data_IF_993713842736
#
_entry.id   IF_993713842736
#
_cell.length_a   1.000
_cell.length_b   1.000
_cell.length_c   1.000
_cell.angle_alpha   90.00
_cell.angle_beta   90.00
_cell.angle_gamma   90.00
#
_symmetry.space_group_name_H-M   'P 1'
#
loop_
_entity.id
_entity.type
_entity.pdbx_description
1 polymer ?
#
# COMPACT_ATOMS: atom_id res chain seq x y z
N UNK A 1 22.98 26.56 -16.61
CA UNK A 1 22.08 25.12 -16.37
C UNK A 1 22.06 25.07 -14.89
N UNK A 2 21.02 24.34 -14.02
CA UNK A 2 20.54 23.99 -13.52
C UNK A 2 20.68 23.15 -12.96
N UNK A 3 21.66 23.22 -11.94
CA UNK A 3 22.51 21.75 -11.31
C UNK A 3 21.21 20.78 -10.41
N UNK A 4 20.70 19.84 -11.58
CA UNK A 4 19.56 18.61 -11.04
C UNK A 4 19.85 18.14 -10.29
N UNK A 5 19.40 18.04 -9.51
CA UNK A 5 19.68 16.87 -7.89
C UNK A 5 19.35 15.27 -8.55
N UNK A 6 20.82 14.68 -8.95
CA UNK A 6 20.16 13.21 -9.19
C UNK A 6 20.09 12.39 -7.58
N UNK A 7 18.98 12.11 -7.95
CA UNK A 7 18.74 10.72 -6.91
C UNK A 7 19.71 9.19 -7.67
N UNK A 8 19.67 8.75 -6.34
CA UNK A 8 20.14 6.82 -6.53
C UNK A 8 19.43 5.98 -5.44
N UNK A 9 18.72 5.39 -6.19
CA UNK A 9 18.13 4.15 -5.08
C UNK A 9 19.35 2.94 -5.18
N UNK A 10 19.81 2.42 -3.81
CA UNK A 10 21.08 1.68 -4.06
C UNK A 10 20.57 1.26 -2.71
N UNK A 11 21.57 0.60 -1.79
CA UNK A 11 21.36 -0.38 -0.55
C UNK A 11 22.24 0.63 0.19
N UNK A 12 22.30 0.13 1.98
CA UNK A 12 23.22 0.05 2.91
C UNK A 12 24.79 0.15 2.54
N UNK A 13 25.16 -0.96 1.78
CA UNK A 13 26.25 -0.56 1.63
C UNK A 13 26.85 -0.17 0.60
N UNK A 14 26.48 0.98 -0.30
CA UNK A 14 26.64 1.76 -1.01
C UNK A 14 27.97 2.89 0.11
N UNK A 15 28.55 2.56 -0.40
CA UNK A 15 30.23 3.73 0.26
C UNK A 15 29.74 5.30 0.07
N UNK A 16 28.69 6.13 -0.86
CA UNK A 16 28.33 6.73 -0.22
C UNK A 16 27.64 7.64 0.66
N UNK A 17 26.47 6.47 0.59
CA UNK A 17 25.66 6.15 1.74
C UNK A 17 26.42 6.34 3.14
N UNK A 18 27.44 5.05 3.22
CA UNK A 18 27.85 5.01 4.30
C UNK A 18 28.99 6.20 5.19
N UNK A 19 29.31 6.68 3.65
CA UNK A 19 30.14 8.41 4.30
C UNK A 19 29.24 9.15 4.76
N UNK A 20 28.02 9.35 4.44
CA UNK A 20 27.25 10.42 4.88
C UNK A 20 26.13 9.79 6.30
N UNK A 21 26.29 8.56 6.39
CA UNK A 21 25.87 7.90 7.72
C UNK A 21 26.81 8.83 9.00
N UNK A 22 28.11 8.32 8.58
CA UNK A 22 29.28 9.07 9.37
C UNK A 22 29.25 10.37 10.12
N UNK A 23 28.99 11.46 9.06
CA UNK A 23 28.49 12.78 8.92
C UNK A 23 27.35 12.75 10.02
N UNK A 24 26.25 12.16 9.62
CA UNK A 24 24.58 12.01 10.21
C UNK A 24 25.28 12.05 12.06
N UNK A 25 26.23 10.78 11.74
CA UNK A 25 26.26 10.31 13.69
C UNK A 25 27.42 11.29 14.06
N UNK A 26 27.85 11.74 13.54
CA UNK A 26 28.82 12.73 14.10
C UNK A 26 27.98 14.06 14.46
N UNK A 27 27.44 14.60 13.78
CA UNK A 27 25.89 15.48 13.95
C UNK A 27 25.34 15.13 14.83
N UNK A 28 24.48 14.19 15.23
CA UNK A 28 23.52 13.77 16.63
C UNK A 28 24.67 13.68 17.79
N UNK A 29 25.45 13.21 17.63
CA UNK A 29 26.52 13.32 18.36
C UNK A 29 26.79 14.88 19.20
N UNK A 30 26.74 15.28 18.22
CA UNK A 30 27.45 17.16 18.45
C UNK A 30 26.03 17.60 19.14
N UNK A 31 24.88 17.12 18.98
CA UNK A 31 23.78 18.38 19.16
C UNK A 31 22.97 17.29 20.17
N UNK A 32 23.12 16.15 20.33
CA UNK A 32 22.31 15.62 21.78
C UNK A 32 23.51 14.80 22.56
N UNK A 33 24.54 15.39 22.75
CA UNK A 33 25.58 14.73 23.63
C UNK A 33 25.19 13.24 24.21
N UNK A 34 25.12 12.83 25.54
CA UNK A 34 25.20 12.18 26.19
C UNK A 34 23.98 11.27 25.94
N UNK A 35 22.58 11.76 25.65
CA UNK A 35 21.30 11.48 25.12
C UNK A 35 21.36 10.55 23.90
N UNK A 36 22.34 10.96 22.91
CA UNK A 36 23.06 10.26 21.92
C UNK A 36 23.05 8.73 21.67
N UNK A 37 23.75 8.57 22.95
CA UNK A 37 24.11 6.72 23.71
C UNK A 37 22.39 5.83 23.67
N UNK A 38 21.52 6.46 23.96
CA UNK A 38 19.89 5.81 23.78
C UNK A 38 19.71 5.25 22.52
N UNK A 39 19.44 6.47 21.97
CA UNK A 39 19.33 5.98 20.26
C UNK A 39 19.96 5.06 19.66
N UNK A 40 21.68 5.44 19.93
CA UNK A 40 22.33 4.55 19.16
C UNK A 40 22.60 3.16 18.93
N UNK A 41 22.06 2.58 19.67
CA UNK A 41 21.60 1.17 19.51
C UNK A 41 20.17 0.61 18.18
N UNK A 42 19.60 2.05 18.09
CA UNK A 42 18.53 1.86 17.34
C UNK A 42 18.49 2.67 15.61
N UNK A 43 19.94 3.27 15.88
CA UNK A 43 20.28 3.76 14.63
C UNK A 43 20.84 2.74 13.45
N UNK A 44 21.29 2.11 14.40
CA UNK A 44 22.11 0.69 13.16
C UNK A 44 21.25 0.64 12.16
N UNK A 45 21.79 1.04 11.16
CA UNK A 45 21.42 0.67 9.57
C UNK A 45 21.53 -1.10 9.06
N UNK A 46 21.04 -2.22 9.47
CA UNK A 46 21.68 -3.52 9.50
C UNK A 46 21.44 -3.53 7.41
N UNK A 47 21.78 -4.72 6.84
CA UNK A 47 21.71 -4.49 5.19
C UNK A 47 20.10 -4.44 4.86
N UNK A 48 20.30 -2.94 5.00
CA UNK A 48 19.13 -2.63 3.88
C UNK A 48 19.16 -2.56 2.31
N UNK A 49 18.54 -3.00 1.62
CA UNK A 49 18.02 -3.06 0.12
C UNK A 49 17.45 -1.89 -0.11
N UNK A 50 17.82 -0.70 0.62
CA UNK A 50 16.26 0.46 0.81
C UNK A 50 17.17 2.10 1.14
N UNK A 51 18.26 2.22 0.36
CA UNK A 51 19.21 3.39 0.82
C UNK A 51 18.75 4.16 -0.66
N UNK A 52 18.99 5.62 -0.05
CA UNK A 52 19.07 6.57 -1.12
C UNK A 52 20.08 7.42 -1.25
N UNK A 53 20.66 8.00 -2.17
CA UNK A 53 21.50 8.76 -2.16
C UNK A 53 21.56 10.10 -3.20
N UNK A 54 21.82 11.22 -2.92
CA UNK A 54 21.50 12.21 -3.53
C UNK A 54 22.80 12.95 -3.91
N UNK A 55 23.16 13.51 -5.29
CA UNK A 55 24.26 13.94 -5.73
C UNK A 55 23.80 15.37 -6.49
N UNK A 56 24.46 16.32 -5.74
CA UNK A 56 24.35 17.62 -6.70
C UNK A 56 25.94 17.80 -7.27
N UNK A 57 26.52 17.99 -8.38
CA UNK A 57 27.59 17.70 -9.33
C UNK A 57 28.39 16.88 -8.98
N UNK A 58 27.72 15.47 -9.32
CA UNK A 58 28.59 14.12 -8.89
C UNK A 58 28.60 14.42 -7.15
N UNK A 59 28.79 15.09 -6.59
CA UNK A 59 29.00 15.18 -4.85
C UNK A 59 27.73 14.39 -3.77
N UNK A 60 27.75 13.28 -3.65
CA UNK A 60 26.75 13.01 -2.65
C UNK A 60 26.57 13.89 -1.49
N UNK A 61 25.40 14.71 -1.09
CA UNK A 61 25.38 15.84 -0.74
C UNK A 61 23.40 15.36 0.15
N UNK A 62 22.59 14.29 -0.09
CA UNK A 62 21.85 13.81 0.97
C UNK A 62 21.44 12.58 0.51
N UNK A 63 20.83 12.01 2.17
CA UNK A 63 20.59 10.64 2.03
C UNK A 63 19.50 10.16 2.99
N UNK A 64 18.99 9.06 2.85
CA UNK A 64 17.45 8.47 3.85
C UNK A 64 17.56 6.83 3.29
N UNK A 65 16.71 6.10 4.34
CA UNK A 65 16.36 5.14 4.16
C UNK A 65 15.45 4.64 4.42
N UNK A 66 14.80 3.36 3.85
CA UNK A 66 13.32 2.44 4.45
C UNK A 66 13.97 1.28 5.13
N UNK A 67 12.93 1.14 6.56
CA UNK A 67 13.23 0.07 7.37
C UNK A 67 11.51 -0.47 7.32
N UNK A 68 11.67 -1.82 7.00
CA UNK A 68 10.24 -2.72 7.30
C UNK A 68 10.04 -2.59 8.50
N UNK A 69 8.54 -1.83 8.86
CA UNK A 69 7.74 -2.06 9.99
C UNK A 69 7.59 -2.77 10.34
N UNK A 70 6.39 -3.71 9.75
CA UNK A 70 5.21 -4.42 9.34
C UNK A 70 5.05 -4.53 7.75
N UNK A 71 3.71 -5.22 7.29
CA UNK A 71 3.47 -5.99 5.77
C UNK A 71 3.17 -4.52 5.43
N UNK A 72 2.26 -4.00 5.80
CA UNK A 72 1.88 -2.54 5.47
C UNK A 72 2.68 -0.87 5.66
N UNK A 73 3.37 -1.22 6.83
CA UNK A 73 4.10 0.06 7.57
C UNK A 73 5.66 0.01 6.28
N UNK A 74 6.04 1.06 6.68
CA UNK A 74 7.45 1.48 6.31
C UNK A 74 8.03 2.53 7.39
N UNK A 75 9.32 2.26 7.94
CA UNK A 75 10.03 3.14 8.85
C UNK A 75 10.76 4.25 7.99
N UNK A 76 10.72 5.41 7.69
CA UNK A 76 11.66 6.08 6.96
C UNK A 76 13.20 6.66 8.28
N UNK A 77 14.13 6.24 7.86
CA UNK A 77 14.97 6.42 8.49
C UNK A 77 16.23 6.84 7.80
N UNK A 78 17.14 7.75 8.65
CA UNK A 78 18.65 8.42 8.50
C UNK A 78 18.61 9.37 7.25
N UNK A 79 17.23 10.12 7.30
CA UNK A 79 17.18 11.50 6.50
C UNK A 79 18.62 12.31 7.09
N UNK A 80 19.01 12.75 5.97
CA UNK A 80 20.40 13.65 6.12
C UNK A 80 20.94 14.60 4.71
N UNK A 81 21.00 16.02 5.75
CA UNK A 81 21.31 16.75 3.98
C UNK A 81 22.82 17.32 4.59
N UNK A 82 23.50 17.55 4.43
CA UNK A 82 25.25 18.06 4.26
C UNK A 82 25.22 19.81 4.97
N UNK A 83 25.25 20.14 5.21
CA UNK A 83 25.61 21.31 6.05
C UNK A 83 25.35 22.43 5.10
N UNK A 84 26.49 22.35 3.94
CA UNK A 84 27.23 23.38 2.85
C UNK A 84 25.76 23.06 1.71
N UNK A 85 24.64 22.27 1.88
CA UNK A 85 23.87 21.89 0.97
C UNK A 85 22.38 21.96 1.19
N UNK A 86 22.16 22.91 2.94
CA UNK A 86 20.72 22.99 3.54
C UNK A 86 20.26 24.05 2.70
N UNK A 87 19.11 24.46 2.90
CA UNK A 87 18.22 25.28 2.67
C UNK A 87 17.52 25.23 0.90
N UNK A 88 18.49 24.09 0.17
CA UNK A 88 18.21 24.03 -1.29
C UNK A 88 17.00 22.86 -1.32
N UNK A 89 15.83 22.81 -0.31
CA UNK A 89 14.76 21.60 -0.19
C UNK A 89 15.32 20.35 -0.55
N UNK A 90 16.33 19.71 -0.35
CA UNK A 90 17.10 18.48 -0.85
C UNK A 90 16.31 17.53 -0.01
N UNK A 91 16.04 17.80 1.53
CA UNK A 91 15.56 17.05 2.35
C UNK A 91 13.88 16.77 1.80
N UNK A 92 13.39 17.76 1.55
CA UNK A 92 11.94 17.54 0.85
C UNK A 92 11.83 16.30 -0.57
N UNK A 93 12.99 16.32 -1.39
CA UNK A 93 13.48 15.58 -1.88
C UNK A 93 13.32 14.35 -2.11
N UNK A 94 14.19 14.30 -1.08
CA UNK A 94 14.58 12.50 -0.80
C UNK A 94 13.73 12.34 0.26
N UNK A 95 13.19 12.48 1.10
CA UNK A 95 11.96 12.15 1.76
C UNK A 95 10.68 11.72 0.58
N UNK A 96 10.20 12.68 -0.54
CA UNK A 96 9.27 12.26 -1.55
C UNK A 96 9.59 11.40 -2.27
N UNK A 97 10.67 10.84 -2.54
CA UNK A 97 11.54 9.77 -3.41
C UNK A 97 11.53 8.25 -2.43
N UNK A 98 11.31 8.53 -0.80
CA UNK A 98 11.47 7.51 0.32
C UNK A 98 10.23 7.35 0.29
N UNK A 99 8.74 8.30 0.12
CA UNK A 99 7.68 7.98 0.15
C UNK A 99 7.31 7.23 -1.46
N UNK A 100 7.55 7.79 -2.46
CA UNK A 100 7.34 6.72 -3.97
C UNK A 100 7.91 5.37 -3.72
N UNK A 101 9.47 5.40 -3.19
CA UNK A 101 9.53 3.93 -3.28
C UNK A 101 9.12 2.86 -1.99
N UNK A 102 8.68 3.46 -1.15
CA UNK A 102 7.65 2.37 -0.43
C UNK A 102 6.65 2.32 -0.66
N UNK A 103 5.72 3.36 -1.74
CA UNK A 103 4.58 3.02 -2.22
C UNK A 103 4.52 1.90 -3.22
N UNK A 104 5.87 2.00 -3.76
CA UNK A 104 6.07 1.11 -5.37
C UNK A 104 6.42 -0.32 -4.64
N UNK A 105 6.85 -0.81 -3.51
CA UNK A 105 6.97 -1.31 -2.76
C UNK A 105 5.62 -1.82 -1.84
N UNK A 106 4.25 -1.26 -2.23
CA UNK A 106 3.04 -1.91 -1.40
C UNK A 106 2.90 -1.18 -0.07
N UNK A 107 3.70 -0.57 0.86
CA UNK A 107 3.60 -0.17 2.01
C UNK A 107 2.38 0.89 1.81
N UNK A 108 1.58 1.00 2.69
CA UNK A 108 0.43 2.02 2.98
C UNK A 108 0.71 2.92 3.85
N UNK A 109 1.81 2.81 4.78
CA UNK A 109 2.06 3.98 5.51
C UNK A 109 3.36 4.08 5.79
N UNK A 110 3.96 5.27 6.21
CA UNK A 110 4.99 5.70 6.68
C UNK A 110 5.17 6.28 8.00
N UNK A 111 6.29 5.26 8.70
CA UNK A 111 6.39 6.04 9.99
C UNK A 111 7.95 6.97 9.70
N UNK A 112 7.90 7.31 11.20
CA UNK A 112 9.46 8.00 11.89
C UNK A 112 9.47 8.26 12.87
N UNK A 113 10.58 8.47 13.67
CA UNK A 113 10.59 9.15 14.74
C UNK A 113 11.83 10.05 14.51
N UNK A 114 11.50 11.03 15.46
CA UNK A 114 12.60 12.09 15.57
C UNK A 114 12.99 12.73 16.93
N UNK A 115 13.82 13.66 17.16
CA UNK A 115 13.60 14.31 18.42
C UNK A 115 13.05 15.60 18.84
N UNK A 116 12.23 15.80 20.08
CA UNK A 116 11.42 17.25 20.06
C UNK A 116 12.32 18.51 19.77
N UNK A 117 13.51 18.38 20.19
CA UNK A 117 15.02 19.05 19.58
C UNK A 117 14.67 19.70 18.06
N UNK A 118 14.83 18.36 17.09
CA UNK A 118 15.14 18.76 15.97
C UNK A 118 13.44 18.89 15.14
N UNK A 119 13.64 21.27 14.95
CA UNK A 119 12.46 21.92 14.73
C UNK A 119 12.32 21.81 13.36
N UNK A 120 13.56 21.74 12.77
CA UNK A 120 13.78 21.91 11.34
C UNK A 120 13.04 20.46 10.58
N UNK A 121 13.23 19.35 11.14
CA UNK A 121 12.71 17.99 11.14
C UNK A 121 11.31 17.77 10.96
N UNK A 122 11.12 18.12 12.46
CA UNK A 122 9.71 18.01 12.86
C UNK A 122 8.55 18.87 11.54
N UNK A 123 9.28 20.12 11.18
CA UNK A 123 8.23 21.14 10.44
C UNK A 123 8.62 20.41 9.16
N UNK A 124 9.62 19.83 8.71
CA UNK A 124 9.72 19.00 7.18
C UNK A 124 8.67 17.86 7.15
N UNK A 125 8.46 17.08 8.40
CA UNK A 125 7.37 15.86 8.54
C UNK A 125 6.12 16.63 8.58
N UNK A 126 5.96 17.48 9.38
CA UNK A 126 4.29 17.92 9.32
C UNK A 126 4.01 18.21 7.87
N UNK A 127 4.57 19.20 7.61
CA UNK A 127 4.67 20.24 5.74
C UNK A 127 4.79 19.10 4.86
N UNK A 128 5.42 17.87 5.04
CA UNK A 128 4.57 16.51 4.24
C UNK A 128 3.78 15.75 4.39
N UNK A 129 2.49 16.38 5.67
CA UNK A 129 1.38 15.67 5.74
C UNK A 129 1.80 14.61 6.62
N UNK A 130 2.73 14.59 7.73
CA UNK A 130 2.92 13.54 8.44
C UNK A 130 1.69 14.26 9.90
N UNK A 131 1.30 13.07 10.93
CA UNK A 131 0.89 13.01 11.77
C UNK A 131 1.46 13.07 13.21
N UNK A 132 1.86 13.30 14.26
CA UNK A 132 2.31 12.95 15.45
C UNK A 132 1.03 12.14 16.08
N UNK A 133 2.13 10.59 16.38
CA UNK A 133 0.89 9.29 16.76
C UNK A 133 1.75 9.28 18.04
N UNK A 134 1.08 8.24 19.11
CA UNK A 134 1.96 7.74 20.20
C UNK A 134 3.57 6.45 19.89
N UNK A 135 4.11 7.24 20.82
CA UNK A 135 5.22 6.91 20.47
C UNK A 135 5.46 5.37 20.27
N UNK A 136 6.22 4.77 19.56
CA UNK A 136 6.12 2.91 19.46
C UNK A 136 7.45 2.63 19.80
N UNK A 137 7.00 0.75 19.67
CA UNK A 137 8.63 -0.17 19.92
C UNK A 137 9.35 0.80 20.84
N UNK A 138 10.37 0.81 20.89
CA UNK A 138 12.11 1.19 21.28
C UNK A 138 11.69 2.59 21.49
N UNK A 139 10.57 3.15 21.04
CA UNK A 139 10.26 4.85 21.42
C UNK A 139 9.64 5.06 22.59
N UNK A 140 8.84 3.89 23.01
CA UNK A 140 7.45 4.51 23.89
C UNK A 140 7.85 4.94 25.14
N UNK A 141 8.90 4.69 25.73
CA UNK A 141 9.71 5.09 27.43
C UNK A 141 10.51 6.80 26.83
N UNK A 142 10.14 7.01 25.78
CA UNK A 142 11.27 8.05 25.45
C UNK A 142 10.78 9.56 25.12
N UNK A 143 10.94 10.56 26.17
CA UNK A 143 9.91 11.43 26.21
C UNK A 143 10.39 12.78 25.23
N UNK A 144 11.42 12.64 24.52
CA UNK A 144 12.37 13.14 23.59
C UNK A 144 11.80 13.08 22.34
N UNK A 145 11.49 11.48 22.55
CA UNK A 145 11.47 10.83 20.83
C UNK A 145 9.63 11.90 20.47
N UNK A 146 9.54 11.94 19.24
CA UNK A 146 8.12 12.52 18.25
C UNK A 146 8.34 11.14 17.66
N UNK A 147 7.36 10.44 17.98
CA UNK A 147 7.11 9.32 16.41
C UNK A 147 5.63 10.40 15.48
N UNK A 148 5.60 9.88 14.43
CA UNK A 148 5.12 10.28 13.59
C UNK A 148 4.66 9.52 12.58
N UNK A 149 3.25 9.49 11.58
CA UNK A 149 2.76 8.70 10.83
C UNK A 149 2.08 9.61 9.40
N UNK A 150 2.42 9.10 8.66
CA UNK A 150 1.61 9.41 7.13
C UNK A 150 0.93 8.28 6.55
N UNK A 151 -0.20 8.51 5.57
CA UNK A 151 -0.51 7.76 5.29
C UNK A 151 -0.01 8.00 3.26
N UNK A 152 0.36 7.03 2.66
CA UNK A 152 1.02 7.46 1.22
C UNK A 152 0.53 7.34 0.83
N UNK A 153 -0.35 6.39 0.47
CA UNK A 153 -1.24 6.26 -0.62
C UNK A 153 -2.49 7.80 -0.92
N UNK A 154 -2.31 8.08 -2.17
CA UNK A 154 -3.35 9.53 -2.36
C UNK A 154 -4.42 8.85 -2.42
N UNK A 155 -5.33 9.17 -1.84
CA UNK A 155 -6.61 9.10 -1.78
C UNK A 155 -7.35 9.28 -3.07
N UNK A 156 -7.84 8.14 -3.81
CA UNK A 156 -8.39 8.03 -4.57
C UNK A 156 -9.77 8.97 -4.42
N UNK A 157 -9.93 10.24 -5.43
CA UNK A 157 -11.02 10.54 -5.35
C UNK A 157 -12.32 9.48 -5.29
N UNK A 158 -13.10 10.12 -4.52
CA UNK A 158 -14.39 8.96 -3.90
C UNK A 158 -15.32 8.32 -4.95
N UNK A 159 -15.15 8.73 -6.29
CA UNK A 159 -16.07 8.40 -7.54
C UNK A 159 -15.73 7.60 -8.28
N UNK A 160 -14.02 6.80 -8.03
CA UNK A 160 -13.30 6.30 -9.20
C UNK A 160 -14.30 5.40 -10.06
N UNK A 161 -14.85 4.37 -9.27
CA UNK A 161 -15.85 2.92 -9.62
C UNK A 161 -17.18 3.07 -9.34
N UNK A 162 -18.10 3.84 -8.42
CA UNK A 162 -18.91 4.25 -7.83
C UNK A 162 -19.96 5.03 -8.82
N UNK A 163 -19.62 5.37 -9.63
CA UNK A 163 -20.29 6.56 -11.15
C UNK A 163 -20.08 5.82 -11.99
N UNK A 164 -19.09 4.90 -12.70
CA UNK A 164 -19.27 3.96 -13.65
C UNK A 164 -20.33 3.58 -13.87
N UNK A 165 -20.72 3.94 -14.99
CA UNK A 165 -21.88 2.98 -15.78
C UNK A 165 -21.52 1.90 -16.12
N UNK A 166 -22.34 0.32 -16.00
CA UNK A 166 -21.73 -0.76 -16.35
C UNK A 166 -20.97 -1.79 -15.44
N UNK A 167 -20.32 -0.91 -14.15
CA UNK A 167 -19.71 -1.44 -13.34
C UNK A 167 -20.81 -1.82 -11.68
N UNK A 168 -20.49 -2.90 -11.73
CA UNK A 168 -21.29 -3.12 -10.16
C UNK A 168 -19.89 -2.83 -9.22
N UNK A 169 -20.45 -2.16 -8.33
CA UNK A 169 -19.24 -1.64 -7.11
C UNK A 169 -20.28 -1.51 -5.51
N UNK A 170 -19.78 -1.76 -4.87
CA UNK A 170 -20.60 -2.52 -3.61
C UNK A 170 -20.46 -0.92 -2.87
N UNK A 171 -20.72 -0.43 -1.56
CA UNK A 171 -20.84 0.58 -0.45
C UNK A 171 -19.78 -0.12 0.27
N UNK A 172 -19.83 -1.39 0.49
CA UNK A 172 -18.45 -1.63 2.15
C UNK A 172 -17.60 -1.73 1.51
N UNK A 173 -17.14 -1.62 -0.09
CA UNK A 173 -15.32 -1.66 -0.70
C UNK A 173 -15.29 -0.16 -0.31
N UNK A 174 -15.47 1.04 -0.08
CA UNK A 174 -15.18 2.33 -0.46
C UNK A 174 -14.23 2.73 0.26
N UNK A 175 -14.27 2.46 1.83
CA UNK A 175 -13.18 2.54 2.85
C UNK A 175 -11.54 1.67 2.27
N UNK A 176 -12.07 0.59 1.63
CA UNK A 176 -10.74 -0.01 1.45
C UNK A 176 -10.31 -0.16 -0.34
N UNK A 177 -11.12 0.54 -1.32
CA UNK A 177 -10.48 0.39 -2.77
C UNK A 177 -10.22 2.07 -2.92
N UNK A 178 -11.21 2.50 -2.78
CA UNK A 178 -11.41 4.11 -3.02
C UNK A 178 -10.15 5.27 -2.22
N UNK A 179 -10.52 4.67 -1.09
CA UNK A 179 -9.71 5.56 0.41
C UNK A 179 -8.00 5.32 0.17
N UNK A 180 -8.06 4.22 0.39
CA UNK A 180 -6.55 3.82 0.89
C UNK A 180 -5.96 2.84 -0.23
N UNK A 181 -6.46 2.33 -0.98
CA UNK A 181 -6.30 1.26 -2.36
C UNK A 181 -5.59 -0.41 -1.60
N UNK A 182 -6.36 0.10 -0.62
CA UNK A 182 -5.96 -1.59 0.11
C UNK A 182 -6.40 -2.64 -0.27
N UNK A 183 -7.42 -2.46 -1.48
CA UNK A 183 -7.96 -3.71 -1.98
C UNK A 183 -8.41 -3.65 -3.56
N UNK A 184 -7.97 -4.53 -4.54
CA UNK A 184 -8.53 -4.38 -5.94
C UNK A 184 -10.31 -4.82 -6.10
N UNK A 185 -10.89 -4.01 -6.36
CA UNK A 185 -12.34 -3.72 -6.31
C UNK A 185 -12.93 -5.25 -6.47
N UNK A 186 -13.62 -5.54 -6.01
CA UNK A 186 -14.24 -7.02 -6.49
C UNK A 186 -14.44 -7.15 -7.91
N UNK A 187 -15.39 -6.34 -8.88
CA UNK A 187 -15.33 -7.06 -9.78
C UNK A 187 -13.89 -6.57 -10.87
N UNK A 188 -12.97 -6.17 -10.49
CA UNK A 188 -11.66 -7.01 -11.18
C UNK A 188 -10.97 -8.21 -10.50
N UNK A 189 -11.37 -8.58 -9.08
CA UNK A 189 -11.01 -9.67 -9.04
C UNK A 189 -11.86 -10.85 -9.67
N UNK A 190 -13.31 -10.44 -9.70
CA UNK A 190 -14.39 -11.12 -10.39
C UNK A 190 -13.56 -12.29 -11.80
N UNK A 191 -13.38 -10.73 -12.59
CA UNK A 191 -12.54 -10.90 -14.01
C UNK A 191 -10.64 -11.61 -13.23
N UNK A 192 -10.24 -11.19 -12.36
CA UNK A 192 -9.11 -11.57 -12.43
C UNK A 192 -9.29 -13.47 -12.41
N UNK A 193 -9.92 -13.82 -11.79
CA UNK A 193 -9.82 -15.15 -11.39
C UNK A 193 -10.87 -15.72 -12.30
N UNK A 194 -11.48 -15.40 -13.48
CA UNK A 194 -11.76 -15.55 -14.81
C UNK A 194 -10.89 -15.64 -15.77
N UNK A 195 -10.53 -15.09 -15.86
CA UNK A 195 -9.14 -14.79 -16.66
C UNK A 195 -7.75 -14.90 -16.07
N UNK A 196 -7.50 -16.09 -15.51
CA UNK A 196 -6.52 -16.98 -14.49
C UNK A 196 -5.55 -16.41 -14.26
N UNK A 197 -5.17 -14.95 -13.60
CA UNK A 197 -3.98 -14.00 -13.02
C UNK A 197 -4.42 -13.94 -12.16
N UNK A 198 -3.47 -13.73 -11.70
CA UNK A 198 -2.74 -13.33 -10.09
C UNK A 198 -2.11 -11.95 -10.10
N UNK A 199 -3.31 -10.40 -9.81
CA UNK A 199 -2.61 -9.30 -9.38
C UNK A 199 -2.45 -8.94 -8.03
N UNK A 200 -0.98 -8.40 -7.92
CA UNK A 200 -0.36 -8.27 -6.62
C UNK A 200 -1.17 -6.98 -5.85
N UNK A 201 -1.28 -6.81 -5.02
CA UNK A 201 -1.70 -5.06 -4.73
C UNK A 201 -1.01 -3.83 -5.00
N UNK A 202 0.98 -4.44 -5.15
CA UNK A 202 1.81 -3.72 -5.12
C UNK A 202 1.85 -3.57 -6.70
N UNK A 203 1.34 -4.34 -7.85
CA UNK A 203 1.34 -3.96 -8.79
C UNK A 203 0.03 -2.99 -9.58
N UNK A 204 -0.96 -3.23 -8.92
CA UNK A 204 -2.70 -2.33 -8.85
C UNK A 204 -2.33 -1.27 -8.42
N UNK A 205 -0.97 -0.95 -7.70
CA UNK A 205 -1.00 1.02 -7.45
C UNK A 205 -0.56 1.25 -8.12
N UNK A 206 0.49 0.64 -9.20
CA UNK A 206 1.35 1.37 -10.06
C UNK A 206 0.43 1.50 -11.50
N UNK A 207 -0.68 1.16 -11.23
CA UNK A 207 -1.51 1.74 -12.73
C UNK A 207 -2.09 2.47 -12.61
N UNK A 208 -1.92 3.39 -13.63
CA UNK A 208 -3.04 4.69 -13.37
C UNK A 208 -4.13 5.03 -13.58
N UNK A 209 -5.13 5.36 -12.84
CA UNK A 209 -6.84 5.86 -12.85
C UNK A 209 -7.66 5.19 -14.36
N UNK A 210 -6.91 5.36 -15.08
CA UNK A 210 -7.70 5.30 -16.65
C UNK A 210 -7.42 4.34 -16.73
N UNK A 211 -6.26 3.45 -16.64
CA UNK A 211 -5.73 1.55 -16.56
C UNK A 211 -6.45 0.92 -15.73
N UNK A 212 -7.16 1.56 -14.15
CA UNK A 212 -7.78 0.71 -13.50
C UNK A 212 -9.22 0.63 -13.72
N UNK A 213 -9.81 1.66 -14.35
CA UNK A 213 -11.03 1.69 -14.46
C UNK A 213 -11.56 0.92 -15.69
N UNK A 214 -10.41 0.81 -16.57
CA UNK A 214 -10.38 0.36 -17.94
C UNK A 214 -10.36 -1.46 -17.78
N UNK A 215 -9.85 -1.52 -16.59
CA UNK A 215 -10.27 -3.02 -15.95
C UNK A 215 -11.35 -3.20 -15.46
N UNK A 216 -11.85 -2.18 -14.75
CA UNK A 216 -13.06 -2.43 -14.00
C UNK A 216 -14.46 -2.10 -15.59
N UNK A 217 -14.46 -2.15 -16.24
CA UNK A 217 -15.51 -1.95 -17.30
C UNK A 217 -15.29 -2.87 -18.27
N UNK A 218 -13.94 -3.51 -18.66
CA UNK A 218 -13.42 -4.07 -19.60
C UNK A 218 -13.95 -5.80 -19.87
N UNK A 219 -15.01 -5.96 -21.14
CA UNK A 219 -15.81 -6.99 -20.66
C UNK A 219 -14.81 -8.60 -20.13
N UNK A 220 -15.52 -9.31 -19.80
CA UNK A 220 -14.66 -11.03 -19.53
C UNK A 220 -15.33 -11.75 -19.04
N UNK A 221 -16.67 -12.08 -20.07
CA UNK A 221 -18.18 -13.10 -19.99
C UNK A 221 -17.79 -14.31 -20.74
N UNK A 222 -17.44 -13.81 -22.51
CA UNK A 222 -16.98 -14.38 -23.10
C UNK A 222 -15.51 -15.14 -23.25
N UNK A 223 -15.24 -16.34 -24.02
CA UNK A 223 -13.58 -17.13 -23.84
C UNK A 223 -12.82 -16.18 -24.59
N UNK A 224 -13.08 -15.22 -25.58
CA UNK A 224 -12.66 -14.14 -26.38
C UNK A 224 -12.64 -13.18 -25.57
N UNK A 225 -13.91 -12.44 -24.55
CA UNK A 225 -13.34 -11.37 -24.16
C UNK A 225 -12.35 -11.77 -22.82
N UNK A 226 -12.54 -13.07 -22.20
CA UNK A 226 -11.65 -13.48 -21.54
C UNK A 226 -10.29 -13.70 -21.83
N UNK A 227 -9.89 -13.77 -23.18
CA UNK A 227 -8.39 -13.67 -23.53
C UNK A 227 -8.03 -12.61 -23.92
N UNK A 228 -8.68 -11.88 -24.27
CA UNK A 228 -8.16 -10.12 -24.34
C UNK A 228 -8.05 -9.39 -23.28
N UNK A 229 -9.16 -10.12 -22.28
CA UNK A 229 -9.05 -9.26 -20.51
C UNK A 229 -7.62 -9.94 -20.17
N UNK A 230 -6.87 -10.79 -20.34
CA UNK A 230 -5.88 -11.39 -19.79
C UNK A 230 -4.35 -10.84 -20.53
N UNK A 231 -4.96 -10.80 -21.90
CA UNK A 231 -3.83 -10.19 -22.44
C UNK A 231 -3.11 -8.63 -21.75
N UNK A 232 -4.52 -7.50 -21.92
CA UNK A 232 -4.44 -6.29 -21.34
C UNK A 232 -3.81 -6.33 -19.74
N UNK A 233 -4.50 -7.21 -18.70
CA UNK A 233 -3.80 -7.13 -17.78
C UNK A 233 -2.34 -7.27 -17.60
N UNK A 234 -2.14 -8.60 -18.59
CA UNK A 234 -0.49 -9.23 -17.99
C UNK A 234 0.24 -7.66 -18.79
N UNK A 235 -0.48 -7.16 -20.14
CA UNK A 235 0.37 -5.89 -20.74
C UNK A 235 0.91 -4.99 -19.17
N UNK A 236 -0.28 -5.02 -18.81
CA UNK A 236 0.02 -4.03 -17.57
C UNK A 236 0.97 -4.40 -16.76
N UNK A 237 0.71 -5.63 -16.19
CA UNK A 237 1.63 -6.17 -15.26
C UNK A 237 3.03 -6.27 -15.66
N UNK A 238 3.56 -6.48 -17.09
CA UNK A 238 4.60 -6.65 -17.29
C UNK A 238 5.47 -4.92 -17.82
N UNK A 239 4.44 -3.87 -17.93
CA UNK A 239 4.68 -2.53 -18.31
C UNK A 239 5.15 -1.87 -17.08
N UNK A 240 4.70 -2.24 -16.12
CA UNK A 240 4.99 -1.51 -14.77
C UNK A 240 5.57 -2.40 -13.43
N UNK A 241 6.07 -3.43 -13.82
CA UNK A 241 6.94 -4.35 -13.20
C UNK A 241 8.28 -5.50 -13.83
N UNK A 242 8.19 -5.57 -15.14
CA UNK A 242 9.33 -5.80 -15.96
C UNK A 242 8.86 -7.24 -15.55
N UNK A 243 7.82 -8.34 -14.98
CA UNK A 243 7.68 -9.33 -14.44
C UNK A 243 6.74 -10.27 -15.53
N UNK A 244 6.66 -11.05 -15.90
CA UNK A 244 5.43 -11.72 -16.26
C UNK A 244 4.23 -11.68 -14.96
N UNK A 245 3.17 -11.92 -15.61
CA UNK A 245 2.07 -12.37 -14.42
C UNK A 245 2.14 -13.31 -14.02
N UNK A 246 1.86 -13.84 -12.89
CA UNK A 246 1.92 -14.90 -12.20
C UNK A 246 0.23 -15.80 -12.39
N UNK A 247 -0.34 -16.97 -12.90
CA UNK A 247 -1.00 -17.21 -13.78
C UNK A 247 -1.64 -17.99 -12.40
N UNK A 248 -2.73 -18.44 -12.52
CA UNK A 248 -3.90 -18.86 -11.71
C UNK A 248 -4.34 -19.72 -12.37
N UNK A 249 -4.74 -21.26 -12.17
CA UNK A 249 -5.78 -22.41 -12.52
C UNK A 249 -7.13 -21.68 -12.64
N UNK A 250 -7.89 -21.47 -13.60
CA UNK A 250 -9.04 -20.74 -13.77
C UNK A 250 -10.38 -22.51 -13.45
N UNK A 251 -10.97 -21.91 -12.54
CA UNK A 251 -12.06 -22.83 -11.89
C UNK A 251 -13.28 -22.88 -13.12
N UNK A 252 -13.47 -24.12 -13.31
CA UNK A 252 -14.34 -24.60 -14.54
C UNK A 252 -15.86 -24.28 -13.83
N UNK A 253 -16.10 -24.76 -12.64
CA UNK A 253 -17.65 -24.94 -12.41
C UNK A 253 -17.06 -24.39 -10.31
N UNK A 254 -17.16 -22.88 -10.61
CA UNK A 254 -16.99 -22.22 -9.27
C UNK A 254 -18.26 -22.43 -8.13
N UNK A 255 -17.93 -22.53 -6.89
CA UNK A 255 -19.25 -22.18 -6.25
C UNK A 255 -19.85 -21.14 -6.26
N UNK A 256 -19.51 -20.26 -6.56
CA UNK A 256 -20.70 -19.25 -7.11
C UNK A 256 -21.87 -19.61 -8.14
N UNK A 257 -21.07 -20.22 -8.92
CA UNK A 257 -22.16 -20.53 -10.24
C UNK A 257 -23.19 -21.47 -9.81
N UNK A 258 -23.44 -22.43 -8.99
CA UNK A 258 -24.18 -23.46 -8.47
C UNK A 258 -25.56 -22.27 -7.60
N UNK A 259 -26.38 -22.38 -8.78
CA UNK A 259 -27.70 -21.85 -8.16
C UNK A 259 -28.71 -22.98 -7.69
N UNK A 260 -28.36 -23.97 -7.14
CA UNK A 260 -29.13 -25.22 -6.86
C UNK A 260 -28.62 -25.32 -5.37
N UNK A 261 -27.41 -25.00 -4.90
CA UNK A 261 -27.01 -25.22 -3.47
C UNK A 261 -26.40 -23.81 -2.66
N UNK A 262 -26.61 -23.06 -1.50
CA UNK A 262 -25.62 -22.53 -1.20
C UNK A 262 -24.77 -22.84 -0.68
N UNK A 263 -23.51 -22.72 -0.67
CA UNK A 263 -21.86 -23.28 -0.28
C UNK A 263 -21.93 -22.92 1.13
N UNK A 264 -21.80 -24.45 1.38
CA UNK A 264 -21.31 -24.98 2.88
C UNK A 264 -20.19 -24.46 3.61
N UNK A 265 -18.97 -23.69 3.08
CA UNK A 265 -18.62 -22.32 4.04
C UNK A 265 -19.55 -21.21 3.82
N UNK A 266 -20.16 -20.69 3.26
CA UNK A 266 -20.86 -19.18 3.38
C UNK A 266 -22.39 -19.79 4.40
N UNK A 267 -22.59 -20.69 4.42
CA UNK A 267 -24.02 -21.35 5.49
C UNK A 267 -22.71 -21.45 7.08
N UNK A 268 -21.89 -21.88 6.99
CA UNK A 268 -20.98 -22.33 8.42
C UNK A 268 -20.20 -20.38 8.47
N UNK A 269 -19.88 -19.99 8.00
CA UNK A 269 -20.21 -18.51 8.15
C UNK A 269 -21.52 -17.80 8.98
N UNK A 270 -22.38 -17.80 7.98
CA UNK A 270 -23.71 -17.03 8.35
C UNK A 270 -23.99 -17.69 9.63
N UNK A 271 -23.99 -18.78 9.42
CA UNK A 271 -24.29 -19.30 10.93
C UNK A 271 -23.53 -18.79 12.08
N UNK A 272 -22.52 -18.40 12.43
CA UNK A 272 -21.75 -17.84 13.52
C UNK A 272 -22.27 -16.37 13.53
N UNK A 273 -22.92 -15.91 12.55
CA UNK A 273 -23.68 -15.04 13.23
C UNK A 273 -24.82 -14.79 13.72
N UNK A 274 -25.59 -15.88 13.86
CA UNK A 274 -27.03 -16.20 14.22
C UNK A 274 -27.90 -16.03 13.29
N UNK A 275 -27.82 -15.69 11.81
CA UNK A 275 -28.30 -15.79 10.53
C UNK A 275 -28.45 -17.01 9.73
N UNK A 276 -29.31 -17.15 8.52
CA UNK A 276 -29.55 -17.77 7.35
C UNK A 276 -29.69 -17.28 6.42
N UNK A 277 -29.43 -18.17 5.25
CA UNK A 277 -30.11 -17.58 3.91
C UNK A 277 -30.52 -18.65 3.36
N UNK A 278 -31.63 -18.18 2.73
CA UNK A 278 -32.24 -19.15 2.00
C UNK A 278 -31.70 -19.27 0.59
N UNK A 279 -32.39 -20.38 0.17
CA UNK A 279 -32.00 -21.19 -1.68
C UNK A 279 -32.49 -20.11 -2.47
N UNK A 280 -33.55 -19.10 -2.47
CA UNK A 280 -34.28 -18.22 -3.08
C UNK A 280 -32.99 -16.91 -2.94
N UNK A 281 -33.04 -16.47 -1.82
CA UNK A 281 -31.99 -15.26 -1.99
C UNK A 281 -30.80 -15.93 -2.38
N UNK A 282 -30.33 -16.74 -2.37
CA UNK A 282 -29.11 -16.95 -2.77
C UNK A 282 -29.42 -17.02 -4.83
N UNK A 283 -30.07 -17.54 -5.33
CA UNK A 283 -30.62 -17.51 -6.90
C UNK A 283 -30.76 -16.17 -7.08
N UNK A 284 -31.37 -15.36 -5.90
CA UNK A 284 -31.68 -13.83 -6.23
C UNK A 284 -30.46 -12.85 -6.78
N UNK A 285 -29.42 -13.59 -6.04
CA UNK A 285 -28.07 -12.84 -6.43
C UNK A 285 -27.71 -12.52 -7.56
N UNK A 286 -27.23 -11.80 -8.26
CA UNK A 286 -25.86 -11.24 -9.34
C UNK A 286 -24.44 -12.53 -9.35
N UNK A 287 -24.12 -12.67 -10.25
CA UNK A 287 -22.77 -13.91 -9.93
C UNK A 287 -21.92 -12.97 -9.22
N UNK A 288 -21.54 -11.27 -9.44
CA UNK A 288 -21.02 -10.87 -8.45
C UNK A 288 -20.50 -11.03 -7.09
N UNK A 289 -22.01 -10.84 -6.96
CA UNK A 289 -22.74 -10.66 -5.36
C UNK A 289 -22.39 -11.61 -4.72
N UNK A 290 -22.69 -13.20 -5.75
CA UNK A 290 -22.42 -14.48 -4.88
C UNK A 290 -20.80 -14.95 -4.83
N UNK A 291 -20.02 -14.89 -6.33
CA UNK A 291 -18.69 -14.52 -5.52
C UNK A 291 -17.80 -13.70 -4.96
N UNK A 292 -18.62 -12.54 -4.39
CA UNK A 292 -18.47 -11.83 -3.25
C UNK A 292 -18.40 -12.73 -1.86
N UNK A 293 -19.42 -12.86 -1.93
CA UNK A 293 -19.99 -13.52 -0.30
C UNK A 293 -18.80 -14.53 -0.10
N UNK A 294 -18.63 -15.84 -1.15
CA UNK A 294 -17.33 -16.54 -1.26
C UNK A 294 -16.20 -16.28 -0.68
N UNK A 295 -15.71 -14.72 -1.14
CA UNK A 295 -14.70 -14.35 -0.77
C UNK A 295 -14.32 -13.84 0.29
N UNK A 296 -15.45 -13.14 0.70
CA UNK A 296 -15.58 -12.53 2.27
C UNK A 296 -15.88 -13.38 3.28
N UNK A 297 -16.05 -15.58 2.83
CA UNK A 297 -16.20 -16.09 3.69
C UNK A 297 -14.27 -16.53 4.41
N UNK A 298 -13.09 -16.36 3.77
CA UNK A 298 -12.19 -16.73 3.67
C UNK A 298 -12.12 -15.84 5.04
N UNK A 299 -10.83 -16.60 5.63
CA UNK A 299 -10.32 -16.26 7.01
C UNK A 299 -9.11 -15.44 7.01
N UNK A 300 -9.19 -13.87 6.98
CA UNK A 300 -8.74 -12.60 6.79
C UNK A 300 -9.18 -11.21 7.13
N UNK A 301 -8.01 -10.33 7.36
CA UNK A 301 -8.61 -9.45 7.74
C UNK A 301 -9.98 -8.67 7.13
N UNK A 302 -10.81 -9.53 5.82
CA UNK A 302 -12.10 -9.05 5.76
C UNK A 302 -12.93 -9.36 5.94
N UNK A 303 -12.82 -9.72 7.50
CA UNK A 303 -14.21 -10.11 8.61
C UNK A 303 -15.12 -8.92 8.99
N UNK A 304 -14.42 -8.20 8.68
CA UNK A 304 -15.67 -6.61 9.23
C UNK A 304 -16.92 -6.39 8.07
N UNK A 305 -16.52 -6.50 7.10
CA UNK A 305 -16.87 -6.45 5.85
C UNK A 305 -18.24 -7.63 5.23
N UNK A 306 -17.74 -8.99 6.02
CA UNK A 306 -19.00 -10.00 5.66
C UNK A 306 -20.26 -9.43 6.09
N UNK A 307 -20.69 -9.06 7.19
CA UNK A 307 -21.88 -8.45 7.34
C UNK A 307 -22.59 -7.18 6.98
N UNK A 308 -21.49 -6.33 6.52
CA UNK A 308 -21.55 -5.15 5.84
C UNK A 308 -22.43 -5.67 4.55
N UNK A 309 -21.63 -6.73 3.82
CA UNK A 309 -22.25 -7.52 2.39
C UNK A 309 -23.37 -7.70 2.42
N UNK A 310 -23.56 -8.95 3.64
CA UNK A 310 -25.10 -9.03 3.93
C UNK A 310 -26.17 -8.60 4.19
N UNK A 311 -26.07 -7.33 4.42
CA UNK A 311 -26.74 -5.78 4.38
C UNK A 311 -27.00 -5.68 3.35
N UNK A 312 -26.31 -5.19 2.47
CA UNK A 312 -25.88 -3.99 1.32
C UNK A 312 -27.04 -5.11 -0.18
N UNK A 313 -26.27 -6.80 0.20
CA UNK A 313 -27.38 -7.49 -0.52
C UNK A 313 -28.47 -7.91 -0.15
N UNK A 314 -29.50 -7.08 0.97
CA UNK A 314 -30.63 -6.82 1.37
C UNK A 314 -30.83 -8.54 2.17
N UNK A 315 -29.62 -9.75 2.11
CA UNK A 315 -29.79 -10.74 2.86
C UNK A 315 -30.28 -11.26 4.30
N UNK A 316 -29.53 -9.88 4.75
CA UNK A 316 -30.33 -10.01 6.70
C UNK A 316 -31.07 -8.69 6.81
N UNK A 317 -32.36 -8.36 7.26
CA UNK A 317 -32.83 -7.56 7.79
C UNK A 317 -32.22 -6.11 8.62
N UNK A 318 -32.18 -5.13 8.36
CA UNK A 318 -31.54 -3.84 9.26
C UNK A 318 -31.76 -3.77 10.93
#
# INVERSE_FOLDING_TARGET
MSDQLKIKRTNSNDPDFKKLIVQLDNELWNELNEDQAIYDQYNKVPDLNTAIVAYENKKPVAIGCLKNHNDDTVEIKRMYVVKESRGKKYSKIVLKEQEQWATERGFIYAILETSIHFKAARSLYLNAGYTVIENYDQYKDLEESVCMKKELINKIEPSEFKELAGVEYFDFEEDFVEQNMRCIPMIVRFKMDAAGIKLKLSEWSKFKKEERIELALKPCITAEETRLYNNYLSGLIRKYTNNWPTVLSVNQSPEWADLANVPVMLQKKIKKFGWKISKEQWKNLTDLQRFVLIKLCKESHENKNFPKALKEFELIKR
#
